data_IF_404613782431
#
_entry.id   IF_404613782431
#
_cell.length_a   1.000
_cell.length_b   1.000
_cell.length_c   1.000
_cell.angle_alpha   90.00
_cell.angle_beta   90.00
_cell.angle_gamma   90.00
#
_symmetry.space_group_name_H-M   'P 1'
#
loop_
_entity.id
_entity.type
_entity.pdbx_description
1 polymer ?
#
# COMPACT_ATOMS: atom_id res chain seq x y z
N UNK A 1 6.33 27.17 -35.33
CA UNK A 1 7.63 26.78 -35.09
C UNK A 1 7.44 25.71 -34.02
N UNK A 2 7.07 24.82 -33.65
CA UNK A 2 6.76 24.35 -32.57
C UNK A 2 7.45 24.02 -31.78
N UNK A 3 7.85 24.58 -30.94
CA UNK A 3 9.11 24.22 -29.55
C UNK A 3 9.37 22.34 -29.12
N UNK A 4 10.02 21.95 -28.95
CA UNK A 4 10.86 20.85 -28.84
C UNK A 4 9.89 20.51 -27.16
N UNK A 5 8.79 19.62 -27.18
CA UNK A 5 8.75 18.66 -25.92
C UNK A 5 9.85 18.70 -25.25
N UNK A 6 9.79 19.60 -24.26
CA UNK A 6 10.40 19.09 -23.04
C UNK A 6 10.62 17.89 -22.50
N UNK A 7 11.48 17.12 -22.13
CA UNK A 7 11.39 15.80 -21.82
C UNK A 7 10.44 15.57 -20.48
N UNK A 8 9.34 15.09 -20.52
CA UNK A 8 8.26 15.10 -18.89
C UNK A 8 9.31 14.82 -17.68
N UNK A 9 9.29 15.74 -17.04
CA UNK A 9 10.15 15.19 -15.98
C UNK A 9 10.13 13.85 -14.85
N UNK A 10 11.16 13.21 -15.20
CA UNK A 10 11.26 11.88 -14.56
C UNK A 10 10.38 12.21 -13.24
N UNK A 11 9.10 10.68 -12.85
CA UNK A 11 8.27 11.19 -11.81
C UNK A 11 8.76 10.92 -10.74
N UNK A 12 9.77 10.37 -10.71
CA UNK A 12 11.17 9.79 -9.47
C UNK A 12 11.67 11.91 -8.76
N UNK A 13 11.66 12.09 -10.05
CA UNK A 13 12.04 13.66 -9.41
C UNK A 13 11.41 14.44 -9.09
N UNK A 14 10.13 14.46 -9.64
CA UNK A 14 8.98 15.46 -8.82
C UNK A 14 8.88 14.49 -7.64
N UNK A 15 8.86 13.16 -7.46
CA UNK A 15 8.59 12.44 -6.29
C UNK A 15 9.70 13.17 -5.15
N UNK A 16 10.66 13.13 -5.39
CA UNK A 16 11.87 13.76 -4.54
C UNK A 16 11.98 15.08 -4.27
N UNK A 17 11.55 15.94 -4.74
CA UNK A 17 11.54 17.28 -4.98
C UNK A 17 9.87 17.83 -4.06
N UNK A 18 8.80 16.95 -3.91
CA UNK A 18 8.08 16.82 -2.95
C UNK A 18 8.78 16.57 -1.42
N UNK A 19 9.33 15.53 -1.34
CA UNK A 19 9.92 14.71 -0.13
C UNK A 19 10.89 15.64 0.34
N UNK A 20 11.26 16.31 -0.43
CA UNK A 20 12.53 17.67 0.18
C UNK A 20 11.19 18.47 0.92
N UNK A 21 10.27 18.70 0.57
CA UNK A 21 9.36 19.61 1.70
C UNK A 21 9.04 19.42 2.92
N UNK A 22 9.42 17.62 3.39
CA UNK A 22 9.37 16.97 4.22
C UNK A 22 10.36 17.72 5.61
N UNK A 23 11.59 18.21 5.42
CA UNK A 23 12.47 18.41 5.96
C UNK A 23 12.61 19.40 7.26
N UNK A 24 11.69 20.23 7.32
CA UNK A 24 10.74 20.85 8.69
C UNK A 24 10.03 19.71 9.48
N UNK A 25 9.34 18.75 9.23
CA UNK A 25 8.41 17.65 9.57
C UNK A 25 9.71 16.23 9.62
N UNK A 26 11.13 16.50 9.89
CA UNK A 26 11.91 15.14 10.41
C UNK A 26 12.05 14.66 11.67
N UNK A 27 11.81 15.41 12.32
CA UNK A 27 11.35 15.21 13.57
C UNK A 27 9.82 14.07 14.35
N UNK A 28 9.08 15.12 13.30
CA UNK A 28 7.77 13.66 13.40
C UNK A 28 7.31 12.83 12.51
N UNK A 29 8.26 13.14 11.01
CA UNK A 29 8.71 11.77 10.27
C UNK A 29 9.59 10.48 11.21
N UNK A 30 10.79 10.85 12.06
CA UNK A 30 11.22 9.84 12.66
C UNK A 30 10.52 9.12 13.82
N UNK A 31 9.21 9.74 14.67
CA UNK A 31 8.29 9.51 15.57
C UNK A 31 7.52 8.17 14.93
N UNK A 32 7.31 8.27 13.30
CA UNK A 32 6.19 7.27 13.00
C UNK A 32 7.21 6.54 12.43
N UNK A 33 8.16 6.18 11.43
CA UNK A 33 9.31 5.30 11.84
C UNK A 33 9.83 4.80 13.35
N UNK A 34 9.60 4.88 13.98
CA UNK A 34 9.42 4.54 15.38
C UNK A 34 8.25 4.39 15.97
N UNK A 35 7.33 4.19 15.18
CA UNK A 35 5.81 3.43 15.68
C UNK A 35 5.60 2.51 14.44
N UNK A 36 6.30 2.65 13.28
CA UNK A 36 6.14 1.47 12.35
C UNK A 36 7.04 0.37 12.59
N UNK A 37 8.29 0.80 13.09
CA UNK A 37 8.83 -0.47 13.58
C UNK A 37 8.08 -0.88 14.81
N UNK A 38 7.95 -0.43 15.94
CA UNK A 38 7.17 -0.86 17.01
C UNK A 38 5.72 -1.87 16.15
N UNK A 39 5.34 -1.64 15.56
CA UNK A 39 3.86 -2.02 14.72
C UNK A 39 4.36 -3.48 14.09
N UNK A 40 5.85 -3.57 12.94
CA UNK A 40 6.20 -4.47 12.33
C UNK A 40 7.12 -5.47 13.68
N UNK A 41 7.25 -4.98 14.50
CA UNK A 41 8.03 -6.00 15.81
C UNK A 41 6.52 -6.92 16.42
N UNK A 42 5.76 -6.36 16.32
CA UNK A 42 4.55 -7.00 16.44
C UNK A 42 4.20 -8.54 15.42
N UNK A 43 4.52 -8.55 14.18
CA UNK A 43 4.05 -9.60 13.48
C UNK A 43 4.71 -10.83 14.21
N UNK A 44 5.78 -10.62 13.59
CA UNK A 44 7.06 -12.02 14.37
C UNK A 44 6.75 -12.65 15.89
N UNK A 45 6.40 -11.51 16.92
CA UNK A 45 5.91 -11.56 18.13
C UNK A 45 4.66 -12.23 18.40
N UNK A 46 4.06 -12.42 17.50
CA UNK A 46 2.60 -13.11 17.61
C UNK A 46 2.40 -14.78 16.76
N UNK A 47 3.31 -14.38 16.23
CA UNK A 47 3.73 -16.05 15.60
C UNK A 47 4.36 -16.53 16.31
N UNK A 48 5.63 -16.17 17.22
CA UNK A 48 6.48 -16.82 17.99
C UNK A 48 5.08 -17.04 19.65
N UNK A 49 4.75 -16.55 20.43
CA UNK A 49 3.11 -16.26 20.88
C UNK A 49 2.03 -17.69 20.70
N UNK A 50 2.28 -17.99 18.61
CA UNK A 50 1.13 -19.10 18.66
C UNK A 50 2.46 -20.28 18.69
N UNK A 51 3.47 -20.40 18.34
CA UNK A 51 4.53 -21.39 18.81
C UNK A 51 4.17 -21.67 20.50
N UNK A 52 4.45 -20.99 21.33
CA UNK A 52 4.24 -21.25 22.85
C UNK A 52 3.24 -21.79 23.65
N UNK A 53 1.87 -21.30 22.64
CA UNK A 53 0.35 -21.85 22.98
C UNK A 53 0.33 -23.10 22.67
N UNK A 54 0.83 -23.52 21.54
CA UNK A 54 0.93 -25.00 20.45
C UNK A 54 1.99 -26.20 21.61
N UNK A 55 2.85 -25.20 21.87
CA UNK A 55 3.70 -26.42 22.74
C UNK A 55 2.96 -26.98 23.86
N UNK A 56 3.31 -25.71 24.72
CA UNK A 56 2.05 -25.69 25.57
C UNK A 56 0.78 -26.48 25.89
N UNK A 57 0.27 -26.35 24.95
CA UNK A 57 -0.58 -27.64 24.66
C UNK A 57 -0.36 -28.75 24.71
N UNK A 58 0.78 -29.45 24.57
CA UNK A 58 1.86 -30.52 23.70
C UNK A 58 2.37 -30.89 25.34
N UNK A 59 2.52 -29.87 26.23
CA UNK A 59 3.79 -29.92 27.48
C UNK A 59 3.24 -28.78 28.69
N UNK A 60 1.80 -29.43 29.60
CA UNK A 60 1.65 -28.15 29.88
C UNK A 60 2.11 -27.61 31.31
N UNK A 61 3.62 -28.50 31.63
CA UNK A 61 4.59 -27.78 32.62
C UNK A 61 5.38 -27.33 32.19
N UNK A 62 5.86 -26.45 30.74
CA UNK A 62 6.71 -25.64 30.35
C UNK A 62 6.85 -24.34 30.74
N UNK A 63 7.37 -23.89 31.68
CA UNK A 63 7.90 -22.47 32.11
C UNK A 63 8.26 -21.81 30.51
N UNK A 64 7.75 -20.79 30.49
CA UNK A 64 8.18 -19.27 29.22
C UNK A 64 9.31 -18.74 29.31
N UNK A 65 9.98 -18.33 31.12
CA UNK A 65 10.57 -17.81 31.09
C UNK A 65 11.78 -18.58 32.27
N UNK A 66 11.98 -19.70 31.97
CA UNK A 66 13.40 -20.30 33.41
C UNK A 66 14.41 -19.31 33.63
N UNK A 67 14.17 -18.29 32.94
CA UNK A 67 15.57 -17.15 33.21
C UNK A 67 15.22 -15.60 34.27
N UNK A 68 14.02 -15.52 34.43
CA UNK A 68 13.35 -14.53 34.90
C UNK A 68 12.61 -14.50 36.04
N UNK A 69 13.35 -14.31 37.61
CA UNK A 69 12.76 -14.83 38.55
C UNK A 69 11.07 -14.32 39.44
N UNK A 70 10.82 -13.47 38.53
CA UNK A 70 9.51 -12.95 38.65
C UNK A 70 8.19 -13.71 38.29
N UNK A 71 8.83 -14.15 37.13
CA UNK A 71 7.31 -14.54 35.87
C UNK A 71 7.57 -16.47 35.78
N UNK A 72 8.57 -16.80 37.12
CA UNK A 72 8.20 -18.64 37.30
C UNK A 72 6.90 -19.03 37.37
N UNK A 73 6.25 -18.28 38.43
CA UNK A 73 5.08 -18.80 38.67
C UNK A 73 3.74 -18.60 37.41
N UNK A 74 4.42 -18.01 36.69
CA UNK A 74 3.05 -17.77 36.02
C UNK A 74 2.95 -18.92 35.02
N UNK A 75 1.70 -19.69 35.15
CA UNK A 75 1.13 -20.67 34.31
C UNK A 75 0.86 -20.54 33.31
N UNK A 76 1.30 -21.38 31.77
CA UNK A 76 1.36 -21.01 30.38
C UNK A 76 -0.22 -20.03 30.26
N UNK A 77 -1.21 -20.79 31.03
CA UNK A 77 -2.94 -20.74 30.67
C UNK A 77 -2.91 -19.08 31.51
N UNK A 78 -2.37 -18.51 32.14
CA UNK A 78 -2.96 -17.25 32.28
C UNK A 78 -1.80 -16.25 31.46
N UNK A 79 -0.71 -16.52 31.14
CA UNK A 79 0.59 -15.78 30.82
C UNK A 79 0.51 -15.62 29.14
N UNK A 80 -0.05 -16.59 28.42
CA UNK A 80 -0.17 -16.63 26.76
C UNK A 80 -1.68 -15.36 26.64
N UNK A 81 -2.17 -15.31 27.51
CA UNK A 81 -3.26 -14.63 27.03
C UNK A 81 -2.86 -13.34 27.09
N UNK A 82 -2.58 -12.67 28.30
CA UNK A 82 -1.69 -11.69 29.22
C UNK A 82 -0.87 -10.94 28.02
N UNK A 83 0.16 -11.61 27.38
CA UNK A 83 0.92 -11.31 26.24
C UNK A 83 0.42 -11.20 25.24
N UNK A 84 -0.57 -11.55 24.73
CA UNK A 84 -1.20 -11.38 24.06
C UNK A 84 -1.86 -9.91 23.71
N UNK A 85 -2.56 -9.43 24.72
CA UNK A 85 -3.41 -8.54 25.34
C UNK A 85 -2.16 -7.33 25.10
N UNK A 86 -0.53 -7.73 26.03
CA UNK A 86 0.11 -6.77 25.95
C UNK A 86 0.95 -6.12 24.23
N UNK A 87 0.78 -7.31 23.77
CA UNK A 87 1.48 -7.62 22.19
C UNK A 87 0.41 -6.47 21.51
N UNK A 88 -0.78 -6.81 21.74
CA UNK A 88 -1.85 -6.06 21.10
C UNK A 88 -1.88 -4.51 21.53
N UNK A 89 -1.68 -4.30 23.00
CA UNK A 89 -1.24 -2.98 23.11
C UNK A 89 -0.15 -2.30 22.64
N UNK A 90 0.62 -3.01 22.33
CA UNK A 90 2.63 -2.48 21.88
C UNK A 90 1.78 -2.57 20.26
N UNK A 91 0.92 -2.56 19.64
CA UNK A 91 0.60 -3.04 18.26
C UNK A 91 -0.29 -1.57 18.30
N UNK A 92 -0.85 -1.26 18.91
CA UNK A 92 -1.96 -0.42 18.91
C UNK A 92 -1.30 1.07 19.08
N UNK A 93 -0.30 0.93 20.49
CA UNK A 93 0.62 2.35 20.53
C UNK A 93 1.40 2.69 19.24
N UNK A 94 1.94 1.37 18.49
CA UNK A 94 2.93 1.35 17.23
C UNK A 94 2.21 1.58 15.90
N UNK A 95 1.07 1.91 15.95
CA UNK A 95 -0.02 1.97 14.88
C UNK A 95 -0.28 3.37 15.15
N UNK A 96 -0.55 3.83 16.31
CA UNK A 96 -1.16 4.90 16.65
C UNK A 96 -0.13 6.12 16.31
N UNK A 97 1.26 5.86 16.83
CA UNK A 97 2.14 6.96 16.55
C UNK A 97 2.92 6.93 14.84
N UNK A 98 2.66 5.79 14.38
CA UNK A 98 2.87 5.55 12.90
C UNK A 98 2.66 6.69 12.08
N UNK A 99 0.65 6.39 12.46
CA UNK A 99 -0.32 6.88 11.35
C UNK A 99 -0.38 8.36 11.80
N UNK A 100 -0.51 8.59 13.29
CA UNK A 100 -0.37 10.17 13.57
C UNK A 100 0.57 11.01 13.17
N UNK A 101 1.14 10.68 13.74
CA UNK A 101 2.42 11.49 13.21
C UNK A 101 3.16 11.70 11.21
N UNK A 102 2.44 10.33 10.78
CA UNK A 102 2.37 10.39 9.80
C UNK A 102 1.23 11.18 9.09
N UNK A 103 0.63 10.71 9.11
CA UNK A 103 -0.66 12.52 8.82
C UNK A 103 -0.21 13.87 9.08
N UNK A 104 -0.19 14.41 10.21
CA UNK A 104 0.39 15.18 10.84
C UNK A 104 1.25 15.89 10.10
N UNK A 105 2.63 15.00 9.70
CA UNK A 105 3.33 15.31 8.22
C UNK A 105 2.53 15.41 7.14
N UNK A 106 1.84 14.64 6.53
CA UNK A 106 0.93 14.80 5.54
C UNK A 106 0.28 16.28 5.16
N UNK A 107 -0.33 16.37 6.18
CA UNK A 107 -1.66 17.74 6.46
C UNK A 107 -0.58 19.24 7.23
N UNK A 108 0.75 18.86 7.33
CA UNK A 108 1.32 20.22 7.03
C UNK A 108 1.88 20.25 6.22
N UNK A 109 2.13 19.07 5.30
CA UNK A 109 3.17 19.72 3.85
C UNK A 109 1.97 20.05 2.95
N UNK A 110 0.47 19.46 3.19
CA UNK A 110 -0.31 20.54 2.50
C UNK A 110 -0.79 21.95 3.05
N UNK A 111 -0.48 22.14 4.18
CA UNK A 111 -0.77 23.74 4.57
C UNK A 111 0.24 24.18 3.68
N UNK A 112 1.53 23.41 3.87
CA UNK A 112 2.97 24.44 3.79
C UNK A 112 2.57 25.02 1.87
N UNK A 113 2.34 24.24 1.08
CA UNK A 113 1.70 24.31 -0.22
C UNK A 113 0.64 24.65 -0.19
N UNK A 114 -0.09 24.93 0.17
CA UNK A 114 -0.99 25.96 -0.07
C UNK A 114 -0.98 27.16 0.31
N UNK A 115 -0.19 27.50 0.98
CA UNK A 115 -0.25 28.94 1.29
C UNK A 115 1.27 29.03 0.41
N UNK A 116 2.12 28.58 0.33
CA UNK A 116 3.29 28.85 -0.95
C UNK A 116 2.46 29.11 -2.62
N UNK A 117 1.49 28.46 -2.56
CA UNK A 117 0.70 28.19 -3.70
C UNK A 117 0.03 29.89 -4.29
N UNK A 118 -0.74 29.83 -2.78
CA UNK A 118 -1.54 30.89 -2.75
C UNK A 118 -0.74 32.04 -2.90
N UNK A 119 0.67 32.57 -1.90
CA UNK A 119 1.27 33.79 -2.15
C UNK A 119 2.12 34.05 -3.22
N UNK A 120 2.31 33.19 -4.21
CA UNK A 120 2.46 32.94 -5.56
C UNK A 120 1.40 33.17 -6.51
N UNK A 121 0.35 33.16 -6.07
CA UNK A 121 -0.92 33.84 -6.73
C UNK A 121 -1.18 35.30 -6.69
N UNK A 122 -0.29 35.82 -5.34
CA UNK A 122 -1.09 36.89 -5.14
C UNK A 122 0.54 38.17 -6.31
N UNK A 123 1.15 37.51 -6.43
CA UNK A 123 2.12 38.57 -7.17
C UNK A 123 2.28 37.70 -8.91
N UNK A 124 1.70 37.35 -9.40
CA UNK A 124 1.42 36.94 -10.52
C UNK A 124 0.76 37.61 -11.60
N UNK A 125 1.53 38.01 -12.95
CA UNK A 125 1.01 39.30 -13.70
C UNK A 125 -0.84 38.84 -13.77
N UNK A 126 -1.12 39.48 -14.23
CA UNK A 126 -2.41 39.54 -14.69
C UNK A 126 -2.74 38.64 -15.47
N UNK A 127 -1.80 38.94 -17.09
CA UNK A 127 -1.69 37.74 -18.06
C UNK A 127 -1.88 36.28 -17.58
N UNK A 128 -1.46 35.80 -16.47
CA UNK A 128 -1.09 34.59 -16.10
C UNK A 128 -3.23 34.29 -15.95
N UNK A 129 -4.20 35.33 -15.38
CA UNK A 129 -4.77 35.06 -14.92
C UNK A 129 -6.21 35.13 -15.93
N UNK A 130 -5.60 35.62 -17.17
CA UNK A 130 -6.60 35.76 -18.56
C UNK A 130 -6.19 34.78 -19.27
N UNK A 131 -5.53 33.85 -18.93
CA UNK A 131 -4.99 32.56 -19.38
C UNK A 131 -5.37 31.36 -18.99
N UNK A 132 -5.71 31.68 -17.43
CA UNK A 132 -6.13 29.95 -16.37
C UNK A 132 -7.32 30.59 -16.11
N UNK A 133 -8.28 29.83 -16.38
CA UNK A 133 -9.72 29.80 -15.16
C UNK A 133 -9.70 30.00 -14.39
N UNK A 134 -10.47 30.58 -13.55
CA UNK A 134 -10.14 30.62 -11.31
C UNK A 134 -10.65 29.10 -11.08
N UNK A 135 -11.76 28.01 -11.66
CA UNK A 135 -11.80 27.22 -11.04
C UNK A 135 -10.86 26.08 -11.68
N UNK A 136 -9.81 26.49 -12.15
CA UNK A 136 -9.13 25.45 -12.38
C UNK A 136 -7.93 25.77 -11.02
N UNK A 137 -7.80 27.04 -10.93
CA UNK A 137 -6.32 27.48 -10.30
C UNK A 137 -7.23 27.31 -8.74
N UNK A 138 -8.00 27.71 -8.23
CA UNK A 138 -8.80 26.96 -6.96
C UNK A 138 -8.54 25.31 -6.89
N UNK A 139 -9.09 24.91 -7.89
CA UNK A 139 -9.10 23.20 -7.94
C UNK A 139 -7.63 22.62 -7.52
N UNK A 140 -6.58 23.27 -8.13
CA UNK A 140 -4.75 23.11 -8.23
C UNK A 140 -4.70 23.12 -6.70
N UNK A 141 -5.20 24.14 -5.62
CA UNK A 141 -4.52 24.44 -4.49
C UNK A 141 -5.78 23.16 -3.54
N UNK A 142 -7.10 23.33 -3.88
CA UNK A 142 -7.70 22.58 -2.87
C UNK A 142 -7.88 21.19 -2.83
N UNK A 143 -7.52 20.62 -4.10
CA UNK A 143 -7.79 19.49 -4.59
C UNK A 143 -6.54 18.75 -4.95
N UNK A 144 -5.66 19.36 -5.94
CA UNK A 144 -4.61 18.20 -6.35
C UNK A 144 -3.68 18.36 -5.56
N UNK A 145 -3.65 19.25 -4.52
CA UNK A 145 -2.21 19.27 -3.67
C UNK A 145 -2.55 18.32 -2.29
N UNK A 146 -3.76 18.10 -2.09
CA UNK A 146 -4.23 16.90 -1.06
C UNK A 146 -3.92 15.97 -1.85
N UNK A 147 -4.51 15.80 -2.85
CA UNK A 147 -4.32 14.29 -3.66
C UNK A 147 -3.27 13.90 -3.92
N UNK A 148 -2.27 14.78 -4.31
CA UNK A 148 -0.77 14.53 -4.72
C UNK A 148 0.07 14.31 -3.22
N UNK A 149 -0.05 14.77 -2.17
CA UNK A 149 1.02 14.92 -0.73
C UNK A 149 0.02 13.85 -0.29
N UNK A 150 -1.09 13.28 0.02
CA UNK A 150 -1.59 12.27 0.62
C UNK A 150 -1.24 10.82 -0.50
N UNK A 151 -1.37 10.95 -1.61
CA UNK A 151 -0.83 9.81 -2.73
C UNK A 151 0.52 9.69 -2.46
N UNK A 152 1.55 10.36 -2.08
CA UNK A 152 2.92 10.59 -2.01
C UNK A 152 3.20 9.89 -0.52
N UNK A 153 2.53 10.30 0.70
CA UNK A 153 2.59 9.75 1.68
C UNK A 153 1.92 8.89 2.27
N UNK A 154 0.72 7.92 1.46
CA UNK A 154 0.34 6.87 1.61
C UNK A 154 1.18 5.81 1.12
N UNK A 155 2.56 6.01 -0.14
CA UNK A 155 3.41 5.23 -0.81
C UNK A 155 4.09 5.46 0.03
N UNK A 156 4.85 6.21 1.10
CA UNK A 156 6.14 6.50 2.01
C UNK A 156 5.47 5.03 2.96
N UNK A 157 4.22 5.05 3.49
CA UNK A 157 3.73 4.95 4.62
C UNK A 157 3.78 3.37 4.45
N UNK A 158 3.58 2.33 3.27
CA UNK A 158 3.41 1.51 2.67
C UNK A 158 4.97 0.85 2.51
N UNK A 159 5.92 1.65 1.92
CA UNK A 159 6.87 1.12 2.06
C UNK A 159 7.60 0.93 3.19
N UNK A 160 7.40 1.80 3.96
CA UNK A 160 7.83 2.16 5.67
C UNK A 160 7.64 0.89 6.58
N UNK A 161 6.55 0.44 5.97
CA UNK A 161 5.54 0.11 7.21
C UNK A 161 5.53 -1.62 6.94
N UNK A 162 5.13 -1.78 5.48
CA UNK A 162 5.26 -3.33 4.91
C UNK A 162 6.94 -3.74 4.69
N UNK A 163 7.55 -2.86 4.36
CA UNK A 163 8.89 -2.98 4.04
C UNK A 163 9.80 -3.90 5.50
N UNK A 164 9.26 -2.99 6.42
CA UNK A 164 9.96 -2.98 7.80
C UNK A 164 8.92 -4.80 8.44
N UNK A 165 8.12 -4.80 8.30
CA UNK A 165 7.18 -5.81 8.85
C UNK A 165 7.77 -7.29 7.59
N UNK A 166 8.04 -7.05 6.29
CA UNK A 166 8.75 -8.25 5.79
C UNK A 166 10.28 -8.25 5.76
N UNK A 167 11.10 -7.31 6.54
CA UNK A 167 12.41 -7.23 7.19
C UNK A 167 12.24 -8.22 8.68
N UNK A 168 11.38 -7.77 9.21
CA UNK A 168 11.45 -8.53 10.56
C UNK A 168 10.82 -10.03 10.86
N UNK A 169 9.63 -10.19 10.04
CA UNK A 169 9.55 -11.98 9.78
C UNK A 169 10.32 -12.24 8.90
N UNK A 170 10.66 -11.85 7.91
CA UNK A 170 12.03 -12.36 6.86
C UNK A 170 13.17 -12.94 7.61
N UNK A 171 13.69 -12.03 9.20
CA UNK A 171 14.99 -12.43 9.72
C UNK A 171 14.05 -13.06 10.88
N UNK A 172 12.94 -13.11 11.76
CA UNK A 172 12.39 -14.15 12.41
C UNK A 172 12.08 -15.72 12.13
N UNK A 173 11.86 -15.89 10.13
CA UNK A 173 11.91 -16.76 9.63
C UNK A 173 13.32 -17.50 9.44
N UNK A 174 14.21 -16.92 9.37
CA UNK A 174 16.03 -17.16 9.00
C UNK A 174 16.39 -18.00 10.24
N UNK A 175 16.25 -17.18 11.53
CA UNK A 175 16.56 -17.14 12.82
C UNK A 175 15.60 -18.64 13.65
N UNK A 176 14.65 -18.77 13.17
CA UNK A 176 13.64 -20.29 13.25
C UNK A 176 14.29 -21.20 12.59
N UNK A 177 13.84 -21.48 10.95
CA UNK A 177 14.44 -22.42 10.21
C UNK A 177 15.23 -22.56 8.65
N UNK A 178 16.49 -21.81 8.50
CA UNK A 178 17.13 -21.14 7.89
C UNK A 178 16.76 -22.15 6.52
N UNK A 179 16.46 -23.40 6.99
CA UNK A 179 16.67 -24.05 5.66
C UNK A 179 15.14 -23.92 5.04
N UNK A 180 14.29 -24.22 5.70
CA UNK A 180 12.80 -23.82 5.39
C UNK A 180 12.53 -22.51 4.73
N UNK A 181 13.06 -21.48 5.43
CA UNK A 181 13.08 -20.44 4.91
C UNK A 181 13.65 -20.79 3.62
N UNK A 182 14.50 -20.61 3.36
CA UNK A 182 15.35 -20.78 1.48
C UNK A 182 14.42 -21.85 0.51
N UNK A 183 13.80 -22.66 1.05
CA UNK A 183 12.76 -23.06 0.16
C UNK A 183 11.26 -22.02 -0.10
N UNK A 184 10.99 -21.24 0.89
CA UNK A 184 10.35 -20.64 0.80
C UNK A 184 10.46 -18.97 -0.26
N UNK A 185 12.06 -18.56 0.16
CA UNK A 185 12.40 -17.72 -0.72
C UNK A 185 12.73 -18.28 -2.51
N UNK A 186 12.88 -19.97 -2.31
CA UNK A 186 12.87 -20.19 -3.88
C UNK A 186 11.61 -19.84 -4.21
N UNK A 187 10.43 -19.76 -3.89
CA UNK A 187 9.23 -19.23 -4.52
C UNK A 187 9.17 -17.69 -4.86
N UNK A 188 9.90 -16.97 -3.75
CA UNK A 188 9.90 -15.43 -3.89
C UNK A 188 10.03 -15.22 -5.54
N UNK A 189 10.91 -15.28 -6.76
CA UNK A 189 11.39 -15.14 -7.31
C UNK A 189 9.82 -15.56 -8.72
N UNK A 190 9.27 -16.59 -8.35
CA UNK A 190 7.63 -16.56 -9.14
C UNK A 190 6.92 -16.03 -8.81
N UNK A 191 6.78 -15.15 -7.59
CA UNK A 191 5.64 -14.68 -6.97
C UNK A 191 6.85 -12.93 -8.00
N UNK A 192 7.42 -12.76 -7.88
CA UNK A 192 8.14 -11.66 -8.30
C UNK A 192 8.08 -11.30 -9.86
N UNK A 193 8.29 -12.27 -10.61
CA UNK A 193 7.97 -12.40 -11.56
C UNK A 193 6.59 -12.30 -12.24
N UNK A 194 5.51 -12.97 -11.04
CA UNK A 194 4.09 -12.75 -11.44
C UNK A 194 3.07 -11.30 -11.16
N UNK A 195 3.90 -10.56 -9.93
CA UNK A 195 3.35 -9.38 -9.82
C UNK A 195 4.14 -8.51 -10.46
N UNK A 196 5.51 -8.37 -11.29
CA UNK A 196 5.82 -7.95 -12.21
C UNK A 196 5.38 -7.33 -13.48
N UNK A 197 4.99 -8.73 -13.75
CA UNK A 197 4.34 -8.61 -15.45
C UNK A 197 2.51 -8.38 -14.94
N UNK A 198 2.11 -8.31 -13.42
CA UNK A 198 0.11 -8.34 -13.37
C UNK A 198 0.42 -6.45 -13.94
N UNK A 199 1.99 -5.77 -13.11
CA UNK A 199 1.95 -4.13 -12.43
C UNK A 199 2.25 -3.83 -14.02
N UNK A 200 2.87 -4.28 -15.06
CA UNK A 200 3.48 -3.90 -16.34
C UNK A 200 2.11 -3.91 -17.00
N UNK A 201 1.19 -4.85 -17.03
CA UNK A 201 -0.12 -5.24 -17.47
C UNK A 201 -1.25 -4.05 -17.24
N UNK A 202 -1.47 -4.24 -16.26
CA UNK A 202 -2.11 -2.99 -15.27
C UNK A 202 -1.79 -1.31 -15.81
N UNK A 203 -0.45 -0.92 -15.19
CA UNK A 203 -0.05 0.01 -16.43
C UNK A 203 -0.49 0.14 -17.62
N UNK A 204 -0.16 -0.42 -18.58
CA UNK A 204 -0.86 -0.50 -19.92
C UNK A 204 -2.27 -0.28 -20.07
N UNK A 205 -3.11 -1.07 -19.11
CA UNK A 205 -4.64 -0.77 -19.15
C UNK A 205 -5.24 0.46 -18.83
N UNK A 206 -4.59 0.73 -17.82
CA UNK A 206 -4.63 2.42 -16.51
C UNK A 206 -4.79 3.46 -18.24
N UNK A 207 -3.47 3.53 -18.54
CA UNK A 207 -3.26 4.37 -20.01
C UNK A 207 -3.98 4.03 -21.17
N UNK A 208 -4.65 3.32 -21.27
CA UNK A 208 -6.01 2.98 -22.09
C UNK A 208 -7.27 3.53 -21.36
N UNK A 209 -7.75 3.47 -20.63
CA UNK A 209 -8.65 3.68 -19.91
C UNK A 209 -8.74 4.96 -19.74
N UNK A 210 -7.52 5.79 -19.23
CA UNK A 210 -6.90 7.15 -19.40
C UNK A 210 -7.70 8.26 -20.85
N UNK A 211 -6.81 7.13 -22.01
CA UNK A 211 -7.32 7.85 -23.67
C UNK A 211 -8.68 7.44 -23.24
N UNK A 212 -9.85 7.09 -22.89
CA UNK A 212 -10.94 6.80 -23.42
C UNK A 212 -11.75 7.62 -22.44
N UNK A 213 -11.45 7.58 -21.43
CA UNK A 213 -11.82 8.56 -20.71
C UNK A 213 -11.89 10.23 -21.17
N UNK A 214 -10.63 10.50 -21.95
CA UNK A 214 -10.13 11.80 -22.43
C UNK A 214 -11.69 11.69 -23.66
N UNK A 215 -11.68 10.71 -24.11
CA UNK A 215 -12.78 10.73 -25.30
C UNK A 215 -14.22 10.93 -24.77
N UNK A 216 -14.64 10.59 -23.56
CA UNK A 216 -15.97 10.79 -22.79
C UNK A 216 -16.03 12.37 -22.36
N UNK A 217 -14.70 12.52 -21.99
CA UNK A 217 -14.88 14.30 -21.14
C UNK A 217 -14.95 15.42 -22.46
N UNK A 218 -13.89 15.07 -24.05
CA UNK A 218 -14.15 15.58 -25.21
C UNK A 218 -15.81 15.59 -25.58
N UNK A 219 -16.46 14.28 -25.76
CA UNK A 219 -17.72 14.38 -26.28
C UNK A 219 -18.45 15.51 -25.40
N UNK A 220 -18.87 15.09 -24.11
CA UNK A 220 -19.15 15.94 -22.92
C UNK A 220 -19.30 17.67 -23.01
N UNK A 221 -17.51 17.87 -22.81
CA UNK A 221 -17.18 19.47 -23.31
C UNK A 221 -17.78 19.98 -24.46
N UNK A 222 -17.68 19.05 -25.77
CA UNK A 222 -18.18 19.95 -27.18
C UNK A 222 -19.90 20.22 -26.62
N UNK A 223 -20.66 18.73 -26.40
CA UNK A 223 -22.13 19.25 -26.18
C UNK A 223 -22.32 20.17 -25.41
N UNK A 224 -21.59 20.11 -24.30
CA UNK A 224 -22.38 21.44 -23.23
C UNK A 224 -21.61 22.88 -23.49
N UNK A 225 -20.75 22.88 -24.54
CA UNK A 225 -20.08 24.18 -24.49
C UNK A 225 -20.92 24.71 -26.05
N UNK A 226 -21.64 23.60 -27.12
CA UNK A 226 -21.91 23.76 -27.97
C UNK A 226 -23.71 23.83 -27.88
N UNK A 227 -24.57 23.23 -26.68
CA UNK A 227 -25.57 23.25 -26.35
C UNK A 227 -26.60 23.43 -26.84
N UNK A 228 -26.39 24.92 -27.64
CA UNK A 228 -27.07 26.21 -28.34
C UNK A 228 -27.61 25.08 -29.92
N UNK A 229 -26.40 25.12 -30.60
CA UNK A 229 -26.04 24.29 -31.99
C UNK A 229 -26.85 22.97 -31.99
N UNK A 230 -26.59 22.16 -30.97
CA UNK A 230 -27.23 20.73 -30.53
C UNK A 230 -29.10 21.24 -30.43
N UNK A 231 -29.28 21.87 -30.04
CA UNK A 231 -30.74 21.81 -29.59
C UNK A 231 -31.47 22.85 -30.78
N UNK A 232 -30.38 23.82 -31.74
CA UNK A 232 -31.24 24.62 -32.86
C UNK A 232 -31.62 23.33 -33.70
N UNK A 233 -30.62 22.40 -34.57
CA UNK A 233 -30.47 21.51 -35.44
C UNK A 233 -31.29 20.61 -34.87
N UNK A 234 -31.78 20.26 -33.49
CA UNK A 234 -32.19 18.75 -32.88
C UNK A 234 -31.08 17.74 -33.25
N UNK A 235 -29.72 17.89 -32.72
CA UNK A 235 -29.13 16.95 -32.95
C UNK A 235 -28.67 16.14 -31.20
N UNK A 236 -30.08 16.09 -30.61
CA UNK A 236 -30.11 15.51 -28.84
C UNK A 236 -30.03 14.19 -28.93
N UNK A 237 -30.23 13.45 -30.16
CA UNK A 237 -30.36 11.67 -30.29
C UNK A 237 -28.72 11.26 -30.76
N UNK A 238 -28.28 12.10 -31.58
CA UNK A 238 -26.71 11.97 -32.19
C UNK A 238 -25.81 12.12 -30.55
N UNK A 239 -25.91 13.23 -29.88
CA UNK A 239 -24.51 13.32 -29.32
C UNK A 239 -25.42 12.38 -28.55
N UNK A 240 -26.48 11.89 -27.85
CA UNK A 240 -26.57 11.17 -26.94
C UNK A 240 -25.95 9.68 -27.30
N UNK A 241 -26.38 9.23 -28.75
CA UNK A 241 -25.19 7.71 -28.58
C UNK A 241 -23.63 8.27 -29.34
N UNK A 242 -23.25 9.38 -29.44
CA UNK A 242 -22.06 9.64 -29.48
C UNK A 242 -21.61 9.58 -27.87
N UNK A 243 -21.85 10.33 -26.74
CA UNK A 243 -21.85 10.23 -25.67
C UNK A 243 -21.95 8.56 -25.29
N UNK A 244 -23.36 7.64 -25.46
CA UNK A 244 -22.98 6.14 -25.22
C UNK A 244 -21.98 5.43 -25.60
N UNK A 245 -21.48 5.48 -27.12
CA UNK A 245 -20.81 5.14 -27.16
C UNK A 245 -19.27 5.64 -27.05
N UNK A 246 -18.67 6.53 -26.73
CA UNK A 246 -17.68 7.02 -25.59
C UNK A 246 -17.54 6.29 -24.27
N UNK A 247 -18.58 6.50 -23.60
CA UNK A 247 -18.99 5.59 -22.17
C UNK A 247 -18.93 4.63 -22.21
N UNK A 248 -19.22 3.52 -23.06
CA UNK A 248 -19.33 2.02 -22.94
C UNK A 248 -17.73 1.68 -23.54
N UNK A 249 -17.00 2.48 -24.64
CA UNK A 249 -15.75 2.27 -25.13
C UNK A 249 -14.86 2.37 -23.63
N UNK A 250 -15.17 3.26 -22.43
CA UNK A 250 -14.05 3.40 -21.33
C UNK A 250 -14.68 2.41 -20.46
N UNK A 251 -15.67 1.86 -20.82
CA UNK A 251 -16.50 0.91 -19.54
C UNK A 251 -15.66 -0.47 -20.01
N UNK A 252 -15.93 -0.91 -21.25
CA UNK A 252 -15.06 -2.04 -21.95
C UNK A 252 -13.59 -2.25 -21.69
N UNK A 253 -13.21 -1.11 -21.25
CA UNK A 253 -11.61 -1.09 -20.66
C UNK A 253 -11.32 -1.28 -19.47
N UNK A 254 -12.63 -0.29 -18.53
CA UNK A 254 -12.32 -0.75 -17.10
C UNK A 254 -12.59 -2.15 -16.65
N UNK A 255 -13.37 -2.71 -17.45
CA UNK A 255 -13.99 -4.36 -17.70
C UNK A 255 -12.35 -4.78 -17.61
N UNK A 256 -12.05 -4.57 -18.92
CA UNK A 256 -10.60 -5.64 -18.88
C UNK A 256 -9.33 -5.22 -17.76
N UNK A 257 -9.69 -4.06 -16.90
CA UNK A 257 -8.42 -4.10 -16.10
C UNK A 257 -9.35 -4.79 -14.80
N UNK A 258 -10.50 -4.80 -14.55
CA UNK A 258 -10.87 -5.47 -13.61
C UNK A 258 -10.94 -7.38 -13.81
N UNK A 259 -11.13 -7.58 -14.91
CA UNK A 259 -11.24 -8.78 -15.05
C UNK A 259 -9.50 -9.20 -15.40
N UNK A 260 -8.38 -8.65 -15.41
CA UNK A 260 -7.10 -8.62 -15.32
C UNK A 260 -6.84 -8.67 -13.69
N UNK A 261 -7.46 -8.28 -12.97
CA UNK A 261 -7.37 -7.91 -11.42
C UNK A 261 -8.22 -9.13 -10.63
N UNK A 262 -9.34 -9.18 -10.96
CA UNK A 262 -10.08 -10.59 -10.64
C UNK A 262 -9.25 -12.14 -10.98
N UNK A 263 -8.29 -12.00 -11.85
CA UNK A 263 -7.74 -13.66 -12.73
C UNK A 263 -6.43 -13.56 -11.77
N UNK A 264 -5.57 -12.49 -11.56
CA UNK A 264 -4.17 -12.33 -11.45
C UNK A 264 -4.43 -12.66 -9.51
N UNK A 265 -5.37 -12.17 -9.29
CA UNK A 265 -5.52 -12.29 -7.52
C UNK A 265 -5.59 -13.33 -7.18
N UNK A 266 -6.48 -13.91 -7.26
CA UNK A 266 -6.55 -16.03 -7.23
C UNK A 266 -5.11 -16.59 -7.71
N UNK A 267 -4.91 -16.40 -9.04
CA UNK A 267 -3.89 -17.08 -9.12
C UNK A 267 -2.87 -16.84 -8.29
N UNK A 268 -2.45 -15.44 -7.74
CA UNK A 268 -1.18 -15.64 -6.52
C UNK A 268 -1.94 -15.96 -5.21
N UNK A 269 -2.83 -16.31 -4.99
CA UNK A 269 -3.19 -16.54 -3.96
C UNK A 269 -3.10 -18.58 -4.02
N UNK A 270 -3.18 -19.05 -5.35
CA UNK A 270 -2.93 -20.58 -5.28
C UNK A 270 -1.22 -20.41 -5.50
N UNK A 271 -0.87 -19.85 -6.14
CA UNK A 271 0.63 -20.16 -5.84
C UNK A 271 1.22 -19.94 -3.99
N UNK A 272 0.55 -18.81 -3.28
CA UNK A 272 0.75 -19.31 -2.13
C UNK A 272 0.30 -20.03 -1.38
N UNK A 273 -1.11 -20.79 -1.77
CA UNK A 273 -1.20 -21.70 -0.92
C UNK A 273 -0.50 -22.99 -1.50
N UNK A 274 -0.33 -23.13 -2.42
CA UNK A 274 0.69 -24.12 -2.80
C UNK A 274 2.32 -24.54 -2.71
N UNK A 275 2.65 -22.97 -2.42
CA UNK A 275 3.71 -23.01 -1.54
C UNK A 275 3.72 -23.11 -0.05
N UNK A 276 2.38 -22.80 0.49
CA UNK A 276 2.54 -23.29 1.81
C UNK A 276 2.03 -25.21 2.11
N UNK A 277 1.75 -25.36 1.15
CA UNK A 277 1.38 -26.83 0.95
C UNK A 277 2.30 -27.75 0.66
N UNK A 278 3.45 -27.28 -0.07
CA UNK A 278 4.82 -27.95 0.09
C UNK A 278 5.33 -27.75 1.06
N UNK A 279 5.49 -26.38 1.50
CA UNK A 279 6.06 -26.03 2.95
C UNK A 279 5.83 -27.00 3.92
N UNK A 280 4.86 -27.73 4.54
CA UNK A 280 3.73 -28.31 5.23
C UNK A 280 4.29 -29.73 5.03
N UNK A 281 4.19 -30.27 3.87
CA UNK A 281 4.75 -31.55 3.23
C UNK A 281 6.19 -31.73 3.83
N UNK A 282 7.26 -31.07 3.51
CA UNK A 282 8.31 -30.76 3.62
C UNK A 282 8.79 -30.80 5.41
N UNK A 283 8.08 -30.11 5.79
CA UNK A 283 8.17 -29.94 7.86
C UNK A 283 7.59 -31.24 8.20
N UNK A 284 6.70 -31.99 7.83
CA UNK A 284 5.94 -33.25 8.29
C UNK A 284 6.97 -34.32 7.79
N UNK A 285 7.44 -33.88 6.76
CA UNK A 285 8.67 -35.32 6.14
C UNK A 285 10.20 -35.25 6.77
N UNK A 286 10.36 -34.14 7.20
CA UNK A 286 11.36 -33.56 7.69
C UNK A 286 11.49 -33.79 9.36
N UNK A 287 10.58 -34.00 9.71
CA UNK A 287 10.11 -34.46 11.48
C UNK A 287 11.00 -34.62 12.10
N UNK A 288 12.51 -34.45 12.40
CA UNK A 288 13.37 -34.97 13.38
C UNK A 288 12.91 -34.31 14.33
N UNK A 289 13.34 -33.02 14.60
CA UNK A 289 13.47 -32.36 15.74
C UNK A 289 12.73 -31.06 15.96
N UNK A 290 12.12 -30.85 14.92
CA UNK A 290 10.76 -29.31 15.21
C UNK A 290 9.44 -29.92 15.83
N UNK A 291 9.00 -29.01 16.91
CA UNK A 291 8.05 -29.31 17.40
C UNK A 291 6.99 -28.42 16.86
N UNK A 292 5.56 -29.34 17.90
CA UNK A 292 4.31 -29.08 16.42
C UNK A 292 4.16 -27.26 17.16
N UNK A 293 4.29 -26.57 17.41
CA UNK A 293 4.47 -25.05 17.85
C UNK A 293 5.67 -24.51 16.93
N UNK A 294 6.63 -25.01 16.07
CA UNK A 294 7.84 -24.76 15.67
C UNK A 294 6.62 -24.20 14.61
N UNK A 295 6.12 -25.63 13.40
CA UNK A 295 5.08 -25.54 12.24
C UNK A 295 4.47 -24.57 11.90
N UNK A 296 3.57 -24.28 13.29
CA UNK A 296 2.14 -23.40 13.60
C UNK A 296 2.46 -21.94 13.91
N UNK A 297 3.89 -21.74 14.48
CA UNK A 297 4.55 -20.52 14.38
C UNK A 297 5.26 -20.29 13.15
N UNK A 298 5.97 -21.12 12.22
CA UNK A 298 6.31 -20.75 11.13
C UNK A 298 5.05 -20.40 9.91
N UNK A 299 4.39 -21.07 9.90
CA UNK A 299 2.95 -21.37 9.12
C UNK A 299 2.49 -19.72 9.33
N UNK A 300 2.06 -19.17 10.49
CA UNK A 300 1.85 -17.92 10.74
C UNK A 300 2.29 -16.75 10.35
N UNK A 301 3.62 -17.11 10.56
CA UNK A 301 5.09 -15.87 10.15
C UNK A 301 4.39 -16.00 8.91
N UNK A 302 4.81 -17.03 7.76
CA UNK A 302 4.87 -17.31 6.34
C UNK A 302 3.63 -17.07 6.23
N UNK A 303 2.05 -16.91 6.44
CA UNK A 303 0.73 -16.78 6.49
C UNK A 303 0.65 -14.36 6.79
N UNK A 304 1.43 -14.31 7.38
CA UNK A 304 1.59 -12.66 7.77
C UNK A 304 2.19 -12.11 6.43
N UNK A 305 3.28 -12.67 5.72
CA UNK A 305 3.98 -12.17 5.33
C UNK A 305 3.06 -10.97 4.00
N UNK A 306 2.71 -9.91 3.87
CA UNK A 306 2.47 -9.20 2.94
C UNK A 306 2.64 -9.16 1.32
#
# INVERSE_FOLDING_TARGET
MTSPDSPAPSSLKIYLRLLSYVRPYLGMFAVSIVGFVIFASTQPMLAGILKYFVDGLSNPEAVLFPNVPYLKDLQLLMAVPMLIILIAAWQGLGSFLGNYYLAKVSLGLVHDLRVELFNKLLVLPNRYFDTHNSGHLISRITFNVTMVTGAATDAIKVVIREGLTVVFLFAYLLWMNWKLTLVMLAILPLIAIMVSSTSKKFRKQSKKIQVAMGDVTHVASETIQGYRVVRSFGGESYEERRFAEASQGNTDKQLRMTKTGAVYTPMLQLVIYSAMAVLMFLVLFLRGDATAGDLVAYITAAGLLP
#
